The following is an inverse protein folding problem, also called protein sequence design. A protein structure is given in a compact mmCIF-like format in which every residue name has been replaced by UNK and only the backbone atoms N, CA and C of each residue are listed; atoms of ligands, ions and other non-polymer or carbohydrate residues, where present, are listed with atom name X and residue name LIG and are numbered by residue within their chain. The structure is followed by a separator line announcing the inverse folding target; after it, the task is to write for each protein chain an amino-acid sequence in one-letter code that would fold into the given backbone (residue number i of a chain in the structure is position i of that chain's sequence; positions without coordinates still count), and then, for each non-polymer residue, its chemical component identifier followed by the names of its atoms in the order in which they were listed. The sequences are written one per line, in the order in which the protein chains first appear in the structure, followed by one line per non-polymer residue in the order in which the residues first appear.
data_IF_622014323375
#
_entry.id   IF_622014323375
#
_cell.length_a   1.000
_cell.length_b   1.000
_cell.length_c   1.000
_cell.angle_alpha   90.00
_cell.angle_beta   90.00
_cell.angle_gamma   90.00
#
_symmetry.space_group_name_H-M   'P 1'
#
loop_
_entity.id
_entity.type
_entity.pdbx_description
1 polymer ?
#
# COMPACT_ATOMS: atom_id res chain seq x y z
N UNK A 1 -84.55 -13.19 -32.20
CA UNK A 1 -84.58 -12.53 -31.28
C UNK A 1 -83.84 -11.48 -30.80
N UNK A 2 -82.90 -10.58 -30.67
CA UNK A 2 -83.15 -9.39 -31.15
C UNK A 2 -82.78 -8.67 -31.14
N UNK A 3 -81.83 -8.32 -32.31
CA UNK A 3 -81.96 -6.84 -32.54
C UNK A 3 -81.95 -5.57 -31.87
N UNK A 4 -80.80 -5.10 -32.20
CA UNK A 4 -80.66 -3.25 -31.98
C UNK A 4 -79.05 -3.13 -32.38
N UNK A 5 -79.05 -2.43 -33.92
CA UNK A 5 -79.07 -1.41 -34.42
C UNK A 5 -77.77 -0.31 -33.74
N UNK A 6 -76.90 -0.20 -34.54
CA UNK A 6 -76.13 1.39 -35.04
C UNK A 6 -76.70 3.10 -34.42
N UNK A 7 -76.16 3.79 -33.94
CA UNK A 7 -76.04 5.02 -34.77
C UNK A 7 -75.06 5.57 -34.33
N UNK A 8 -74.43 6.08 -36.17
CA UNK A 8 -73.36 6.63 -36.40
C UNK A 8 -73.65 8.17 -35.50
N UNK A 9 -72.58 9.15 -35.67
CA UNK A 9 -72.67 10.34 -36.11
C UNK A 9 -70.90 11.16 -35.70
N UNK A 10 -70.60 11.36 -36.93
CA UNK A 10 -69.25 11.49 -37.34
C UNK A 10 -69.70 12.87 -37.09
N UNK A 11 -68.20 14.09 -36.20
CA UNK A 11 -68.06 15.83 -36.80
C UNK A 11 -66.52 15.57 -36.76
N UNK A 12 -65.85 16.25 -37.55
CA UNK A 12 -64.40 16.74 -37.78
C UNK A 12 -63.90 17.77 -36.88
N UNK A 13 -62.78 17.58 -36.97
CA UNK A 13 -61.69 18.54 -36.83
C UNK A 13 -61.03 19.14 -36.12
N UNK A 14 -59.76 19.47 -36.27
CA UNK A 14 -59.15 20.33 -35.45
C UNK A 14 -58.22 19.64 -33.91
N UNK A 15 -57.27 19.00 -33.97
CA UNK A 15 -55.69 19.99 -34.35
C UNK A 15 -55.29 20.82 -33.25
N UNK A 16 -54.38 20.00 -32.79
CA UNK A 16 -53.24 20.47 -31.41
C UNK A 16 -52.37 19.01 -31.24
N UNK A 17 -51.58 19.45 -31.72
CA UNK A 17 -50.44 18.96 -30.66
C UNK A 17 -50.15 19.10 -29.68
N UNK A 18 -50.22 18.12 -28.69
CA UNK A 18 -49.73 18.47 -26.91
C UNK A 18 -48.90 17.13 -26.55
N UNK A 19 -47.49 17.17 -26.49
CA UNK A 19 -46.56 16.58 -26.37
C UNK A 19 -46.99 15.66 -24.85
N UNK A 20 -46.51 14.33 -25.15
CA UNK A 20 -46.37 13.47 -23.68
C UNK A 20 -45.83 13.97 -23.01
N UNK A 21 -46.55 14.85 -21.85
CA UNK A 21 -45.05 15.66 -20.56
C UNK A 21 -45.15 14.27 -19.77
N UNK A 22 -43.70 13.35 -20.20
CA UNK A 22 -43.19 12.44 -18.99
C UNK A 22 -43.13 13.06 -17.97
N UNK A 23 -44.04 13.03 -16.88
CA UNK A 23 -44.02 13.22 -15.41
C UNK A 23 -42.64 13.12 -15.16
N UNK A 24 -41.58 13.56 -15.00
CA UNK A 24 -40.65 14.17 -13.95
C UNK A 24 -40.44 13.62 -12.92
N UNK A 25 -39.87 12.26 -12.17
CA UNK A 25 -40.09 11.91 -10.91
C UNK A 25 -39.34 13.35 -10.24
N UNK A 26 -40.89 13.33 -9.09
CA UNK A 26 -40.35 14.50 -8.16
C UNK A 26 -38.88 14.05 -7.52
N UNK A 27 -38.37 14.92 -7.60
CA UNK A 27 -36.84 14.79 -6.62
C UNK A 27 -37.08 14.95 -4.80
N UNK A 28 -37.16 13.48 -4.66
CA UNK A 28 -37.28 13.34 -3.32
C UNK A 28 -36.64 14.69 -2.35
N UNK A 29 -37.36 15.18 -1.42
CA UNK A 29 -36.74 16.05 -0.70
C UNK A 29 -35.50 15.64 0.20
N UNK A 30 -34.53 16.34 -0.16
CA UNK A 30 -33.09 16.08 0.07
C UNK A 30 -33.60 15.66 1.91
N UNK A 31 -32.64 14.52 2.36
CA UNK A 31 -32.53 14.10 3.71
C UNK A 31 -33.26 14.69 4.84
N UNK A 32 -34.55 14.12 5.23
CA UNK A 32 -34.56 14.34 6.36
C UNK A 32 -33.59 14.25 7.64
N UNK A 33 -32.34 14.76 8.03
CA UNK A 33 -31.52 14.71 8.82
C UNK A 33 -32.03 14.53 9.80
N UNK A 34 -31.39 12.77 9.93
CA UNK A 34 -31.99 11.49 11.24
C UNK A 34 -32.13 12.72 12.52
N UNK A 35 -33.12 12.19 13.53
CA UNK A 35 -32.89 13.20 14.28
C UNK A 35 -31.93 12.66 15.44
N UNK A 36 -31.39 13.95 16.01
CA UNK A 36 -30.10 13.62 17.20
C UNK A 36 -30.79 12.50 17.96
N UNK A 37 -29.79 11.29 18.11
CA UNK A 37 -30.04 10.20 18.65
C UNK A 37 -30.61 10.69 20.23
N UNK A 38 -30.18 11.63 20.78
CA UNK A 38 -31.00 12.20 21.80
C UNK A 38 -32.28 12.74 22.29
N UNK A 39 -32.14 12.90 21.28
CA UNK A 39 -34.26 13.70 20.84
C UNK A 39 -35.05 12.58 20.94
N UNK A 40 -35.08 11.35 20.59
CA UNK A 40 -35.95 9.92 20.14
C UNK A 40 -36.41 9.47 21.16
N UNK A 41 -37.79 8.86 21.29
CA UNK A 41 -38.53 8.42 22.13
C UNK A 41 -37.38 7.15 22.82
N UNK A 42 -38.14 7.06 24.04
CA UNK A 42 -37.31 6.11 24.55
C UNK A 42 -37.31 4.82 24.24
N UNK A 43 -38.43 4.48 23.69
CA UNK A 43 -38.95 3.28 22.77
C UNK A 43 -38.09 2.67 21.92
N UNK A 44 -37.54 3.72 21.33
CA UNK A 44 -36.80 3.65 19.88
C UNK A 44 -35.75 3.83 20.33
N UNK A 45 -35.03 4.68 21.36
CA UNK A 45 -33.73 4.63 22.07
C UNK A 45 -33.16 2.94 22.33
N UNK A 46 -34.08 2.29 23.25
CA UNK A 46 -34.20 0.66 23.20
C UNK A 46 -33.81 -0.11 22.39
N UNK A 47 -34.83 0.11 20.93
CA UNK A 47 -34.71 -1.04 20.16
C UNK A 47 -33.22 -0.17 19.18
N UNK A 48 -32.77 0.91 19.02
CA UNK A 48 -31.56 1.03 18.47
C UNK A 48 -30.19 0.67 19.33
N UNK A 49 -30.37 0.47 20.84
CA UNK A 49 -29.15 -0.34 21.46
C UNK A 49 -29.68 -1.92 21.81
N UNK A 50 -30.55 -2.37 21.09
CA UNK A 50 -30.97 -3.66 21.28
C UNK A 50 -29.86 -4.15 19.52
N UNK A 51 -30.40 -3.27 18.52
CA UNK A 51 -29.49 -3.15 17.37
C UNK A 51 -28.07 -3.23 17.35
N UNK A 52 -27.15 -2.62 18.48
CA UNK A 52 -26.37 -2.41 18.43
C UNK A 52 -25.93 -3.24 19.39
N UNK A 53 -26.20 -4.72 20.33
CA UNK A 53 -26.16 -5.47 20.38
C UNK A 53 -26.33 -6.60 19.61
N UNK A 54 -27.01 -6.40 18.43
CA UNK A 54 -27.17 -7.25 17.17
C UNK A 54 -25.61 -7.14 16.47
N UNK A 55 -25.29 -5.80 15.99
CA UNK A 55 -24.21 -5.64 15.63
C UNK A 55 -22.96 -6.19 15.93
N UNK A 56 -22.57 -6.05 17.62
CA UNK A 56 -21.16 -6.90 18.29
C UNK A 56 -21.83 -8.16 17.85
N UNK A 57 -22.99 -8.96 18.11
CA UNK A 57 -22.76 -10.29 17.57
C UNK A 57 -22.38 -10.62 16.00
N UNK A 58 -22.57 -9.79 14.65
CA UNK A 58 -21.73 -9.67 13.56
C UNK A 58 -20.45 -9.47 13.74
N UNK A 59 -19.85 -8.85 14.25
CA UNK A 59 -18.49 -8.43 14.24
C UNK A 59 -18.37 -9.65 15.06
N UNK A 60 -18.64 -10.54 15.86
CA UNK A 60 -17.92 -11.64 16.41
C UNK A 60 -17.85 -12.93 15.43
N UNK A 61 -19.09 -12.67 14.71
CA UNK A 61 -19.12 -13.85 13.51
C UNK A 61 -17.97 -13.53 12.34
N UNK A 62 -18.21 -12.34 12.01
CA UNK A 62 -17.11 -11.80 11.18
C UNK A 62 -15.71 -12.10 11.43
N UNK A 63 -15.57 -11.84 12.85
CA UNK A 63 -14.35 -12.22 13.29
C UNK A 63 -13.66 -13.57 12.88
N UNK A 64 -14.52 -14.75 13.13
CA UNK A 64 -14.55 -16.02 12.98
C UNK A 64 -14.54 -16.39 11.05
N UNK A 65 -14.89 -15.66 10.57
CA UNK A 65 -14.97 -15.38 9.12
C UNK A 65 -13.19 -15.22 8.57
N UNK A 66 -13.09 -14.10 9.38
CA UNK A 66 -11.34 -14.17 9.48
C UNK A 66 -10.32 -14.70 9.94
N UNK A 67 -10.60 -16.06 10.93
CA UNK A 67 -9.72 -16.96 11.31
C UNK A 67 -10.23 -17.76 10.13
N UNK A 68 -11.16 -18.22 9.72
CA UNK A 68 -11.38 -19.45 8.65
C UNK A 68 -10.50 -18.51 7.47
N UNK A 69 -10.65 -17.40 6.97
CA UNK A 69 -9.61 -17.07 5.87
C UNK A 69 -8.49 -16.93 6.40
N UNK A 70 -7.66 -16.51 7.26
CA UNK A 70 -6.51 -17.32 7.59
C UNK A 70 -5.73 -18.46 7.63
N UNK A 71 -6.60 -19.45 7.85
CA UNK A 71 -6.35 -20.87 7.96
C UNK A 71 -6.15 -20.72 6.17
N UNK A 72 -7.22 -20.50 5.75
CA UNK A 72 -7.17 -20.37 4.01
C UNK A 72 -5.73 -20.13 3.52
N UNK A 73 -5.55 -18.54 3.86
CA UNK A 73 -4.28 -18.08 3.26
C UNK A 73 -3.25 -19.32 3.67
N UNK A 74 -2.92 -19.74 4.76
CA UNK A 74 -1.85 -20.69 4.93
C UNK A 74 -1.64 -21.81 4.33
N UNK A 75 -3.16 -22.49 3.82
CA UNK A 75 -3.13 -23.73 3.35
C UNK A 75 -2.60 -23.23 1.23
N UNK A 76 -2.77 -21.97 1.03
CA UNK A 76 -2.85 -21.40 -0.15
C UNK A 76 -1.49 -21.13 -0.52
N UNK A 77 -0.84 -21.01 0.93
CA UNK A 77 0.72 -20.38 0.83
C UNK A 77 1.54 -21.31 0.91
N UNK A 78 1.26 -22.56 1.23
CA UNK A 78 2.12 -23.89 0.53
C UNK A 78 1.60 -23.94 -0.66
N UNK A 79 0.47 -23.77 -1.36
CA UNK A 79 0.83 -23.94 -2.76
C UNK A 79 1.16 -23.39 -3.42
N UNK A 80 1.98 -21.97 -3.31
CA UNK A 80 2.26 -20.63 -4.09
C UNK A 80 3.65 -21.14 -3.41
N UNK A 81 4.29 -21.24 -2.54
CA UNK A 81 5.99 -21.96 -2.08
C UNK A 81 6.36 -22.37 -2.86
N UNK A 82 6.32 -23.23 -4.09
CA UNK A 82 6.98 -24.19 -4.88
C UNK A 82 7.20 -23.24 -6.36
N UNK A 83 6.24 -22.37 -6.67
CA UNK A 83 6.47 -21.63 -7.48
C UNK A 83 6.98 -20.07 -7.23
N UNK A 84 7.40 -19.70 -5.83
CA UNK A 84 8.17 -18.67 -5.74
C UNK A 84 9.31 -19.30 -4.75
N UNK A 85 9.79 -20.66 -4.81
CA UNK A 85 10.97 -21.65 -4.58
C UNK A 85 11.46 -20.87 -6.08
N UNK A 86 11.02 -21.87 -7.03
CA UNK A 86 10.96 -21.48 -8.91
C UNK A 86 11.70 -20.27 -9.04
N UNK A 87 11.21 -18.84 -8.88
CA UNK A 87 11.21 -17.68 -9.12
C UNK A 87 12.18 -17.30 -8.73
N UNK A 88 12.53 -17.47 -6.82
CA UNK A 88 14.32 -17.51 -6.50
C UNK A 88 15.30 -18.50 -6.98
N UNK A 89 14.73 -19.11 -8.01
CA UNK A 89 16.00 -19.96 -8.34
C UNK A 89 16.36 -19.28 -10.12
N UNK A 90 15.70 -18.90 -10.74
CA UNK A 90 15.95 -17.95 -11.50
C UNK A 90 16.18 -16.57 -11.40
N UNK A 91 15.70 -15.88 -10.46
CA UNK A 91 16.31 -14.70 -10.35
C UNK A 91 17.97 -15.15 -9.19
N UNK A 92 18.38 -15.52 -8.61
CA UNK A 92 19.86 -16.06 -8.41
C UNK A 92 20.48 -16.65 -9.35
N UNK A 93 19.78 -17.19 -10.58
CA UNK A 93 20.76 -17.82 -11.43
C UNK A 93 20.82 -18.81 -11.33
N UNK A 94 20.52 -20.09 -10.41
CA UNK A 94 20.61 -21.01 -9.93
C UNK A 94 19.91 -22.29 -11.26
N UNK A 95 19.15 -21.70 -11.85
CA UNK A 95 18.07 -22.69 -12.56
C UNK A 95 17.75 -21.31 -14.07
N UNK A 96 18.61 -21.83 -15.17
CA UNK A 96 18.44 -21.53 -16.70
C UNK A 96 16.56 -21.84 -17.10
N UNK A 97 15.52 -21.13 -16.95
CA UNK A 97 14.66 -20.78 -17.94
C UNK A 97 14.36 -21.95 -19.22
N UNK A 98 13.69 -22.55 -19.93
CA UNK A 98 13.36 -23.15 -20.79
C UNK A 98 13.12 -22.72 -21.52
N UNK A 99 13.35 -23.21 -23.01
CA UNK A 99 12.62 -21.73 -24.26
C UNK A 99 11.12 -21.88 -23.85
N UNK A 100 10.36 -23.19 -23.58
CA UNK A 100 8.78 -23.34 -23.47
C UNK A 100 8.28 -22.63 -21.72
N UNK A 101 9.39 -22.30 -20.92
CA UNK A 101 8.92 -21.60 -19.71
C UNK A 101 9.28 -19.96 -20.21
N UNK A 102 9.79 -19.72 -21.27
CA UNK A 102 9.67 -18.10 -21.57
C UNK A 102 8.72 -18.20 -22.92
N UNK A 103 8.08 -18.74 -23.12
CA UNK A 103 7.08 -18.50 -23.97
C UNK A 103 5.32 -18.29 -22.99
N UNK A 104 5.33 -16.57 -22.79
CA UNK A 104 4.65 -16.08 -22.30
C UNK A 104 3.18 -15.45 -23.90
N UNK A 105 2.19 -16.49 -24.10
CA UNK A 105 1.10 -15.95 -24.95
C UNK A 105 -0.08 -15.10 -24.10
N UNK A 106 0.72 -13.81 -23.74
CA UNK A 106 -0.52 -12.76 -24.13
C UNK A 106 -0.30 -11.84 -25.59
N UNK A 107 -1.70 -11.52 -25.95
CA UNK A 107 -1.92 -10.90 -26.79
C UNK A 107 -0.99 -9.61 -26.77
N UNK A 108 0.11 -9.12 -27.38
CA UNK A 108 0.84 -7.89 -27.27
C UNK A 108 2.24 -8.38 -27.09
N UNK A 109 2.71 -9.34 -26.12
CA UNK A 109 4.11 -8.88 -25.31
C UNK A 109 4.73 -9.73 -26.42
N UNK A 110 4.28 -10.95 -27.12
CA UNK A 110 4.77 -11.92 -28.05
C UNK A 110 5.52 -10.97 -29.18
N UNK A 111 4.75 -9.80 -29.72
CA UNK A 111 5.95 -9.26 -30.25
C UNK A 111 6.65 -8.69 -30.18
N UNK A 112 6.39 -7.26 -28.71
CA UNK A 112 8.07 -6.87 -27.93
C UNK A 112 8.83 -7.78 -27.44
N UNK A 113 8.48 -9.09 -26.89
CA UNK A 113 9.70 -9.94 -26.71
C UNK A 113 10.80 -10.59 -27.99
N UNK A 114 9.75 -10.25 -29.11
CA UNK A 114 10.19 -10.97 -30.05
C UNK A 114 10.55 -10.01 -31.21
N UNK A 115 10.83 -8.46 -31.04
CA UNK A 115 11.57 -7.14 -31.56
C UNK A 115 12.60 -7.10 -30.02
N UNK A 116 12.23 -7.35 -28.97
CA UNK A 116 13.54 -6.92 -28.19
C UNK A 116 14.82 -8.22 -28.40
N UNK A 117 14.50 -9.43 -28.46
CA UNK A 117 15.26 -10.55 -29.00
C UNK A 117 15.83 -10.95 -30.39
N UNK A 118 15.29 -9.93 -31.44
CA UNK A 118 15.71 -9.33 -32.78
C UNK A 118 16.75 -8.30 -32.77
N UNK A 119 16.33 -7.36 -31.58
CA UNK A 119 17.35 -5.99 -31.63
C UNK A 119 18.27 -6.45 -30.74
N UNK A 120 18.70 -7.41 -30.18
CA UNK A 120 19.62 -7.83 -29.24
C UNK A 120 20.51 -8.48 -30.21
N UNK A 121 19.79 -9.69 -31.00
CA UNK A 121 20.91 -10.26 -32.57
C UNK A 121 21.87 -9.19 -33.38
N UNK A 122 21.12 -8.54 -33.67
CA UNK A 122 21.10 -7.26 -34.44
C UNK A 122 22.21 -6.45 -33.96
N UNK A 123 22.20 -5.96 -32.87
CA UNK A 123 23.13 -5.86 -31.96
C UNK A 123 24.38 -6.45 -32.03
N UNK A 124 24.53 -7.62 -31.94
CA UNK A 124 25.13 -8.83 -31.74
C UNK A 124 26.13 -8.96 -32.57
N UNK A 125 25.57 -9.03 -34.09
CA UNK A 125 26.10 -8.82 -35.27
C UNK A 125 26.59 -7.49 -36.01
N UNK A 126 26.40 -6.76 -34.90
CA UNK A 126 27.22 -5.72 -35.16
C UNK A 126 28.74 -5.16 -33.91
N UNK A 127 28.84 -5.81 -32.90
CA UNK A 127 29.56 -5.88 -32.14
C UNK A 127 30.24 -7.20 -32.13
N UNK A 128 30.74 -7.63 -33.81
CA UNK A 128 32.04 -8.49 -33.35
C UNK A 128 33.61 -7.87 -33.19
N UNK A 129 33.58 -6.50 -32.71
CA UNK A 129 35.08 -6.28 -32.10
C UNK A 129 34.70 -5.61 -30.69
N UNK A 130 33.85 -6.17 -30.24
CA UNK A 130 33.46 -6.17 -28.33
C UNK A 130 33.98 -7.64 -27.84
N UNK A 131 35.06 -7.10 -26.52
CA UNK A 131 35.12 -8.71 -25.56
C UNK A 131 33.85 -9.09 -25.22
N UNK A 132 33.36 -10.69 -25.19
CA UNK A 132 32.09 -10.81 -24.44
C UNK A 132 32.08 -10.78 -23.19
N UNK A 133 31.19 -9.49 -23.40
CA UNK A 133 29.84 -9.41 -21.96
C UNK A 133 29.98 -10.52 -21.41
N UNK A 134 30.15 -10.94 -19.88
CA UNK A 134 30.13 -11.67 -19.20
C UNK A 134 28.70 -12.06 -19.16
N UNK A 135 28.05 -12.97 -20.01
CA UNK A 135 26.50 -13.21 -19.49
C UNK A 135 25.98 -12.95 -18.25
N UNK A 136 25.10 -12.15 -17.68
CA UNK A 136 25.14 -12.21 -16.50
C UNK A 136 24.44 -13.15 -15.71
N UNK A 137 24.83 -13.52 -14.35
CA UNK A 137 24.18 -14.46 -13.64
C UNK A 137 22.66 -13.88 -13.51
N UNK A 138 21.45 -14.78 -13.61
CA UNK A 138 20.53 -14.50 -12.86
C UNK A 138 20.14 -12.99 -13.51
N UNK A 139 18.76 -12.41 -12.84
CA UNK A 139 18.63 -11.18 -12.89
C UNK A 139 19.31 -10.36 -11.71
N UNK A 140 20.52 -9.33 -12.00
CA UNK A 140 20.99 -8.99 -10.93
C UNK A 140 19.93 -7.62 -10.95
N UNK A 141 20.35 -7.29 -9.13
CA UNK A 141 19.44 -6.29 -8.08
C UNK A 141 18.19 -6.71 -8.34
N UNK A 142 17.39 -7.52 -8.84
CA UNK A 142 15.95 -8.17 -9.05
C UNK A 142 15.29 -7.27 -7.54
N UNK A 143 15.40 -7.55 -6.64
CA UNK A 143 14.85 -6.60 -4.85
C UNK A 143 15.24 -5.64 -4.79
N UNK A 144 16.42 -5.01 -5.07
CA UNK A 144 16.52 -3.41 -5.08
C UNK A 144 15.81 -2.31 -6.20
N UNK A 145 15.83 -3.09 -7.28
CA UNK A 145 15.15 -2.58 -8.43
C UNK A 145 13.67 -2.44 -8.19
N UNK A 146 13.27 -3.40 -7.21
CA UNK A 146 11.46 -2.82 -6.66
C UNK A 146 11.79 -2.22 -5.55
N UNK A 147 12.68 -2.27 -4.74
CA UNK A 147 12.72 -1.12 -3.87
C UNK A 147 13.10 0.42 -4.10
N UNK A 148 13.30 0.52 -5.28
CA UNK A 148 13.45 1.71 -6.22
C UNK A 148 12.31 2.63 -6.78
N UNK A 149 11.76 1.16 -7.71
CA UNK A 149 10.71 1.43 -7.98
C UNK A 149 9.40 1.76 -7.17
N UNK A 150 9.32 1.68 -6.19
CA UNK A 150 8.34 1.73 -5.44
C UNK A 150 8.41 3.12 -4.48
N UNK A 151 7.58 3.88 -4.99
CA UNK A 151 7.74 5.23 -3.73
C UNK A 151 8.04 4.67 -2.57
N UNK A 152 7.22 4.24 -1.61
CA UNK A 152 6.93 3.48 -0.07
C UNK A 152 8.11 3.03 -0.20
N UNK A 153 8.92 2.19 -0.97
CA UNK A 153 9.78 1.40 -0.29
C UNK A 153 11.11 2.28 -0.68
N UNK A 154 11.36 3.46 -1.93
CA UNK A 154 11.80 4.36 -2.33
C UNK A 154 12.22 5.18 -1.08
N UNK A 155 11.54 5.59 -0.75
CA UNK A 155 11.46 6.63 0.82
C UNK A 155 11.94 6.11 1.90
N UNK A 156 11.91 4.85 2.29
CA UNK A 156 13.15 4.09 2.83
C UNK A 156 14.50 4.56 2.79
N UNK A 157 14.81 4.26 1.52
CA UNK A 157 16.46 3.41 1.03
C UNK A 157 16.76 4.68 0.91
N UNK A 158 18.19 4.23 1.54
CA UNK A 158 19.19 5.31 1.31
C UNK A 158 20.66 4.92 0.76
N UNK A 159 21.76 5.82 0.14
CA UNK A 159 22.55 5.37 -0.82
C UNK A 159 23.78 4.81 -0.41
N UNK A 160 23.55 4.38 1.41
CA UNK A 160 24.75 3.38 2.15
C UNK A 160 23.79 1.75 2.40
N UNK A 161 22.51 1.83 2.08
CA UNK A 161 21.64 0.73 1.74
C UNK A 161 21.73 0.31 0.35
N UNK A 162 22.17 0.73 -0.38
CA UNK A 162 22.01 -0.14 -1.93
C UNK A 162 22.70 -1.10 -1.64
N UNK A 163 24.42 -0.88 -1.63
CA UNK A 163 25.25 -2.04 -1.21
C UNK A 163 24.84 -3.24 -0.89
N UNK A 164 24.18 -3.22 -0.03
CA UNK A 164 23.85 -4.28 1.32
C UNK A 164 22.53 -4.99 0.55
N UNK A 165 21.41 -4.30 -0.33
CA UNK A 165 20.50 -4.32 -1.34
C UNK A 165 20.94 -5.31 -1.84
N UNK A 166 21.79 -5.20 -2.85
CA UNK A 166 22.78 -5.74 -3.88
C UNK A 166 23.03 -7.17 -3.75
N UNK A 167 22.90 -7.67 -2.45
CA UNK A 167 23.15 -8.94 -1.92
C UNK A 167 21.60 -9.89 -1.71
N UNK A 168 20.51 -9.36 -1.71
CA UNK A 168 19.31 -9.66 -1.43
C UNK A 168 18.62 -10.93 -2.81
N UNK A 169 18.88 -12.01 -2.23
CA UNK A 169 18.08 -12.97 -3.03
C UNK A 169 16.88 -13.26 -2.83
N UNK A 170 15.88 -12.94 -2.30
CA UNK A 170 14.97 -13.43 -1.87
C UNK A 170 14.04 -13.07 -0.99
N UNK A 171 12.48 -12.73 -0.97
CA UNK A 171 11.87 -12.13 0.23
C UNK A 171 10.78 -12.82 0.37
N UNK A 172 10.60 -13.41 1.21
CA UNK A 172 9.37 -14.46 1.65
C UNK A 172 8.28 -14.18 3.00
N UNK A 173 7.20 -14.91 2.66
CA UNK A 173 6.42 -14.52 4.23
C UNK A 173 6.01 -16.27 4.64
N UNK A 174 5.68 -15.89 6.12
CA UNK A 174 5.60 -17.09 6.38
C UNK A 174 4.63 -16.41 7.72
N UNK A 175 3.51 -17.76 7.79
CA UNK A 175 1.95 -17.75 8.91
C UNK A 175 2.71 -18.39 9.95
N UNK A 176 1.87 -18.28 10.92
CA UNK A 176 2.34 -18.50 12.74
C UNK A 176 1.47 -20.35 11.80
N UNK A 177 1.93 -21.44 12.85
CA UNK A 177 1.30 -22.55 13.14
C UNK A 177 -0.06 -22.63 13.25
N UNK A 178 -0.66 -23.81 13.12
CA UNK A 178 -2.42 -23.71 13.22
C UNK A 178 -1.95 -23.85 15.18
N UNK A 179 -3.14 -23.00 15.32
CA UNK A 179 -3.09 -23.02 17.25
C UNK A 179 -2.09 -22.09 18.35
N UNK A 180 -1.14 -21.72 17.06
CA UNK A 180 -0.73 -20.28 17.90
C UNK A 180 -1.42 -18.93 17.11
N UNK A 181 -1.30 -18.04 18.19
CA UNK A 181 -1.83 -16.62 17.23
C UNK A 181 -1.25 -16.29 15.97
N UNK A 182 -2.19 -15.61 15.80
CA UNK A 182 -2.34 -15.05 14.29
C UNK A 182 -1.22 -13.95 14.01
N UNK A 183 -0.10 -14.51 13.09
CA UNK A 183 0.89 -13.56 13.25
C UNK A 183 1.42 -14.17 11.50
N UNK A 184 2.50 -13.16 10.68
CA UNK A 184 3.00 -13.34 9.56
C UNK A 184 4.82 -12.83 9.94
N UNK A 185 5.69 -12.94 9.41
CA UNK A 185 7.07 -13.07 9.42
C UNK A 185 7.45 -12.69 7.94
N UNK A 186 7.91 -11.54 7.78
CA UNK A 186 8.68 -11.84 6.48
C UNK A 186 10.23 -12.05 6.78
N UNK A 187 10.89 -12.83 5.75
CA UNK A 187 11.70 -12.88 5.90
C UNK A 187 12.97 -12.47 4.35
N UNK A 188 13.86 -12.05 4.65
CA UNK A 188 15.10 -11.31 4.08
C UNK A 188 16.16 -12.41 3.68
N UNK A 189 16.26 -12.96 2.99
CA UNK A 189 17.51 -13.72 2.04
C UNK A 189 18.57 -13.09 1.80
N UNK A 190 19.76 -13.18 2.40
CA UNK A 190 20.95 -12.14 1.70
C UNK A 190 22.01 -13.76 1.59
N UNK A 191 22.71 -13.42 0.80
CA UNK A 191 23.83 -14.15 -0.04
C UNK A 191 25.07 -13.76 1.62
N UNK A 192 26.03 -14.39 1.37
CA UNK A 192 27.38 -14.02 2.30
C UNK A 192 28.10 -12.80 2.02
N UNK A 193 28.12 -11.82 2.87
CA UNK A 193 28.30 -10.26 2.21
C UNK A 193 29.58 -9.94 3.34
N UNK A 194 29.39 -8.86 3.39
CA UNK A 194 30.93 -7.91 3.84
C UNK A 194 30.08 -7.31 5.11
N UNK A 195 29.23 -7.53 5.14
CA UNK A 195 28.35 -6.07 5.92
C UNK A 195 27.70 -6.62 7.34
N UNK A 196 27.13 -7.67 7.48
CA UNK A 196 26.56 -8.33 8.72
C UNK A 196 26.65 -10.33 7.84
N UNK A 197 26.89 -10.95 9.65
CA UNK A 197 26.80 -12.37 9.77
C UNK A 197 25.15 -13.01 9.38
N UNK A 198 23.96 -12.45 9.55
CA UNK A 198 22.69 -12.71 9.34
C UNK A 198 22.67 -13.58 7.47
N UNK A 199 22.17 -14.47 7.36
CA UNK A 199 21.93 -15.39 5.99
C UNK A 199 20.33 -14.43 5.19
N UNK A 200 19.86 -14.62 7.05
CA UNK A 200 17.83 -14.34 6.85
C UNK A 200 17.81 -13.12 8.24
N UNK A 201 17.39 -11.76 7.53
CA UNK A 201 16.67 -10.81 8.65
C UNK A 201 15.27 -10.60 8.50
N UNK A 202 14.75 -10.65 9.55
CA UNK A 202 12.98 -11.54 10.16
C UNK A 202 12.26 -10.31 10.30
N UNK A 203 11.17 -9.90 10.15
CA UNK A 203 10.61 -8.91 10.43
C UNK A 203 8.62 -9.80 10.74
N UNK A 204 8.57 -10.14 12.27
CA UNK A 204 7.33 -10.19 12.43
C UNK A 204 6.27 -9.11 12.60
N UNK A 205 5.11 -9.80 12.12
CA UNK A 205 3.43 -8.87 12.50
C UNK A 205 2.79 -9.79 13.55
N UNK A 206 2.42 -9.08 14.51
CA UNK A 206 1.36 -10.01 15.26
C UNK A 206 -0.02 -9.33 14.93
N UNK A 207 -0.79 -10.70 14.35
CA UNK A 207 -2.37 -9.99 14.49
C UNK A 207 -3.45 -10.22 15.40
N UNK A 208 -4.54 -9.30 15.32
CA UNK A 208 -5.74 -10.01 16.22
C UNK A 208 -6.49 -9.78 15.31
N UNK A 209 -7.80 -10.74 15.17
CA UNK A 209 -8.76 -11.07 14.31
C UNK A 209 -10.04 -10.89 15.76
N UNK A 210 -10.25 -10.52 16.98
CA UNK A 210 -11.28 -10.49 18.24
C UNK A 210 -11.35 -8.53 17.88
N UNK A 211 -12.68 -8.51 17.93
CA UNK A 211 -13.55 -7.33 18.10
C UNK A 211 -12.76 -6.79 19.98
N UNK A 212 -12.60 -5.18 19.64
CA UNK A 212 -12.27 -4.67 20.89
C UNK A 212 -13.42 -4.86 21.96
N UNK A 213 -13.36 -4.77 23.36
CA UNK A 213 -14.37 -5.02 24.03
C UNK A 213 -14.54 -3.77 24.18
N UNK A 214 -13.77 -2.59 24.53
CA UNK A 214 -14.42 -1.12 24.50
C UNK A 214 -14.77 -0.17 23.27
N UNK A 215 -14.23 -0.65 22.04
CA UNK A 215 -15.15 -0.61 20.92
C UNK A 215 -15.35 -1.51 20.03
N UNK A 216 -16.42 -2.59 19.96
CA UNK A 216 -16.22 -3.27 19.30
C UNK A 216 -16.91 -3.14 17.73
N UNK A 217 -17.25 -1.58 17.54
CA UNK A 217 -17.58 -1.27 15.90
C UNK A 217 -16.67 -0.77 15.38
N UNK A 218 -15.43 -0.67 16.06
CA UNK A 218 -14.06 -0.55 14.72
C UNK A 218 -13.78 -1.83 14.47
N UNK A 219 -13.91 -3.07 14.55
CA UNK A 219 -13.87 -4.00 13.60
C UNK A 219 -14.29 -4.19 12.45
N UNK A 220 -12.93 -4.03 11.49
CA UNK A 220 -12.69 -3.89 10.05
C UNK A 220 -12.07 -5.30 9.71
N UNK A 221 -11.68 -6.21 10.29
CA UNK A 221 -11.11 -7.37 9.81
C UNK A 221 -9.54 -8.00 10.76
N UNK A 222 -8.95 -8.60 10.30
CA UNK A 222 -7.64 -8.74 11.27
C UNK A 222 -6.94 -7.34 11.17
N UNK A 223 -6.48 -7.17 12.20
CA UNK A 223 -5.52 -5.63 12.31
C UNK A 223 -4.09 -5.93 12.71
N UNK A 224 -3.28 -5.46 12.22
CA UNK A 224 -1.71 -5.70 12.91
C UNK A 224 -1.85 -5.43 14.72
N UNK A 225 -1.24 -6.11 15.43
CA UNK A 225 -1.34 -5.02 17.19
C UNK A 225 -0.23 -4.94 17.34
N UNK A 226 0.71 -5.64 17.00
CA UNK A 226 2.25 -5.82 17.65
C UNK A 226 3.57 -5.93 16.38
N UNK A 227 4.77 -5.51 16.27
CA UNK A 227 5.72 -5.75 15.71
C UNK A 227 6.55 -6.44 16.19
N UNK A 228 7.44 -7.06 15.58
CA UNK A 228 9.19 -7.68 16.26
C UNK A 228 9.70 -7.79 15.07
N UNK A 229 11.33 -7.20 14.92
CA UNK A 229 12.04 -7.18 14.18
C UNK A 229 13.60 -7.83 14.68
N UNK A 230 14.60 -8.52 13.91
CA UNK A 230 15.31 -9.48 14.67
C UNK A 230 17.04 -8.04 14.47
N UNK A 231 17.78 -8.73 15.55
CA UNK A 231 19.25 -7.97 15.38
C UNK A 231 20.27 -8.50 14.33
N UNK A 232 20.49 -7.04 13.68
CA UNK A 232 21.38 -7.42 12.74
C UNK A 232 22.71 -7.48 13.08
N UNK A 233 23.45 -8.26 13.00
CA UNK A 233 25.13 -8.71 13.51
C UNK A 233 25.76 -8.22 12.62
N UNK A 234 25.63 -6.65 12.39
CA UNK A 234 26.86 -6.15 11.67
C UNK A 234 27.97 -6.49 11.79
N UNK A 235 29.04 -6.23 10.95
CA UNK A 235 30.46 -6.53 11.21
C UNK A 235 31.18 -4.87 11.51
N UNK A 236 31.92 -5.40 11.75
CA UNK A 236 33.10 -3.97 12.55
C UNK A 236 32.57 -2.77 11.46
N UNK A 237 32.16 -1.82 11.40
CA UNK A 237 32.21 -0.59 11.25
C UNK A 237 31.31 -0.68 9.62
N UNK A 238 30.43 -1.17 9.34
CA UNK A 238 29.12 -1.73 8.61
C UNK A 238 28.12 -1.12 8.95
N UNK A 239 27.13 -0.71 10.71
CA UNK A 239 26.50 -0.62 10.76
C UNK A 239 26.19 0.41 9.91
N UNK A 240 25.00 0.06 9.48
CA UNK A 240 24.99 1.75 8.62
C UNK A 240 23.50 2.15 9.17
N UNK A 241 23.12 1.61 10.68
CA UNK A 241 21.88 2.58 11.05
C UNK A 241 22.56 3.82 12.06
N UNK A 242 23.90 3.97 12.30
CA UNK A 242 24.70 4.43 12.89
C UNK A 242 25.52 5.29 12.25
N UNK A 243 26.03 6.56 12.62
CA UNK A 243 27.05 7.58 11.54
C UNK A 243 27.69 7.58 13.00
N UNK A 244 29.36 7.32 12.36
CA UNK A 244 30.03 7.69 14.06
C UNK A 244 30.57 9.09 14.02
N UNK A 245 30.77 9.59 14.27
CA UNK A 245 31.00 10.86 14.71
C UNK A 245 32.32 10.96 15.76
N UNK A 246 33.36 12.10 15.55
CA UNK A 246 34.97 12.14 16.11
C UNK A 246 34.87 13.70 16.70
N UNK A 247 34.71 13.54 18.31
CA UNK A 247 34.54 14.83 18.70
C UNK A 247 36.53 14.46 19.50
N UNK A 248 37.16 15.23 19.41
CA UNK A 248 38.07 15.84 20.27
C UNK A 248 37.86 16.47 21.36
N UNK A 249 38.11 15.58 22.54
CA UNK A 249 38.11 16.78 24.12
C UNK A 249 39.30 16.71 24.49
N UNK A 250 40.10 18.17 25.08
CA UNK A 250 41.00 18.86 25.10
C UNK A 250 40.54 18.48 26.90
N UNK A 251 41.39 17.71 27.61
CA UNK A 251 41.76 17.63 28.88
C UNK A 251 41.54 19.00 29.81
N UNK A 252 40.85 19.79 30.68
CA UNK A 252 40.99 20.66 31.09
C UNK A 252 42.16 20.56 32.30
N UNK A 253 43.43 21.14 32.51
CA UNK A 253 44.85 20.79 33.00
C UNK A 253 45.88 20.18 32.92
N UNK A 254 45.49 19.30 31.63
CA UNK A 254 46.77 18.51 30.60
C UNK A 254 47.33 18.44 29.84
N UNK A 255 46.49 19.39 28.98
CA UNK A 255 46.65 20.14 27.66
C UNK A 255 46.52 18.53 26.83
N UNK A 256 46.53 17.49 26.90
CA UNK A 256 46.05 16.40 26.17
C UNK A 256 45.58 16.34 25.36
N UNK A 257 44.69 15.95 24.30
CA UNK A 257 43.81 15.79 23.46
C UNK A 257 43.34 14.24 23.05
N UNK A 258 42.38 14.17 23.73
CA UNK A 258 41.52 12.49 23.20
C UNK A 258 40.89 12.83 21.77
N UNK A 259 40.81 11.31 20.99
CA UNK A 259 39.47 11.97 20.46
C UNK A 259 38.36 10.28 20.80
N UNK A 260 37.13 11.09 21.28
CA UNK A 260 36.06 9.80 21.53
C UNK A 260 35.42 9.56 20.34
N UNK A 261 34.90 8.64 20.24
CA UNK A 261 34.02 8.22 19.07
C UNK A 261 32.83 7.90 19.72
N UNK A 262 31.38 8.87 19.40
CA UNK A 262 30.79 8.78 19.53
C UNK A 262 29.24 8.39 18.05
N UNK A 263 28.87 7.18 18.29
CA UNK A 263 27.66 6.72 16.99
C UNK A 263 26.36 7.25 17.52
N UNK A 264 25.83 7.60 16.41
CA UNK A 264 24.62 8.64 16.24
C UNK A 264 23.61 7.55 15.39
N UNK A 265 22.39 7.45 15.77
CA UNK A 265 21.54 6.94 14.94
C UNK A 265 21.53 7.59 13.90
N UNK A 266 21.03 6.84 12.36
CA UNK A 266 20.95 7.29 11.26
C UNK A 266 19.66 6.96 10.70
N UNK A 267 19.27 8.01 9.01
CA UNK A 267 18.33 7.26 8.43
C UNK A 267 18.94 5.82 7.74
N UNK A 268 18.38 4.93 7.50
CA UNK A 268 18.95 3.63 6.88
C UNK A 268 16.92 2.22 6.59
N UNK A 269 17.01 2.22 5.56
CA UNK A 269 16.23 0.88 5.49
C UNK A 269 15.69 -0.01 6.48
N UNK A 270 17.51 -0.35 7.03
CA UNK A 270 17.66 -1.62 8.29
C UNK A 270 16.89 -1.18 9.02
N UNK A 271 17.04 0.18 9.63
CA UNK A 271 15.71 0.46 10.98
C UNK A 271 14.28 -0.48 11.26
N UNK A 272 13.86 -0.79 9.99
CA UNK A 272 13.05 -1.99 9.76
C UNK A 272 12.94 -2.92 10.33
N UNK A 273 14.03 -3.57 10.82
CA UNK A 273 14.56 -4.56 11.57
C UNK A 273 14.69 -4.12 12.94
N UNK A 274 14.27 -3.10 13.30
CA UNK A 274 14.50 -2.54 14.78
C UNK A 274 13.09 -1.75 14.72
N UNK A 275 12.18 -1.90 14.78
CA UNK A 275 10.85 -1.27 15.06
C UNK A 275 10.66 -0.59 16.46
N UNK A 276 9.99 0.51 16.77
CA UNK A 276 9.86 1.29 18.04
C UNK A 276 8.93 0.51 18.30
N UNK A 277 9.10 0.62 20.43
CA UNK A 277 8.42 -0.12 21.06
C UNK A 277 7.73 0.87 21.78
N UNK A 278 6.17 0.78 22.30
CA UNK A 278 5.73 1.61 22.66
C UNK A 278 6.48 1.43 24.28
N UNK A 279 6.46 2.73 25.03
CA UNK A 279 6.79 2.81 26.29
C UNK A 279 5.83 2.67 27.30
N UNK A 280 6.21 2.34 28.47
CA UNK A 280 5.34 2.04 29.23
C UNK A 280 4.50 3.28 29.85
N UNK A 281 5.12 4.23 29.62
CA UNK A 281 4.37 5.65 29.81
C UNK A 281 3.38 6.43 28.60
N UNK A 282 3.32 5.35 27.63
CA UNK A 282 2.23 5.61 26.30
C UNK A 282 3.08 5.91 25.45
N UNK A 283 2.55 6.00 23.83
CA UNK A 283 2.89 6.56 22.68
C UNK A 283 2.78 7.78 22.75
N UNK A 284 3.91 8.51 21.85
CA UNK A 284 3.65 9.96 21.62
C UNK A 284 3.54 9.86 19.75
N UNK A 285 2.70 11.23 19.29
CA UNK A 285 1.76 10.87 18.56
C UNK A 285 2.51 10.51 16.97
N UNK A 286 3.98 10.82 17.26
CA UNK A 286 5.03 10.67 15.90
C UNK A 286 5.27 8.88 16.04
N UNK A 287 5.31 8.31 17.43
CA UNK A 287 6.06 6.64 17.01
C UNK A 287 4.40 6.08 16.74
N UNK A 288 3.44 6.78 16.99
CA UNK A 288 1.60 5.99 16.79
C UNK A 288 1.93 6.00 14.76
N UNK A 289 2.40 7.14 14.47
CA UNK A 289 2.53 7.17 12.94
C UNK A 289 3.56 6.49 12.68
N UNK A 290 4.59 6.47 13.10
CA UNK A 290 5.93 5.68 12.58
C UNK A 290 5.67 4.09 12.81
N UNK A 291 4.82 3.26 13.67
CA UNK A 291 4.14 2.11 13.65
C UNK A 291 3.07 1.39 12.61
N UNK A 292 2.36 2.85 12.38
CA UNK A 292 1.23 3.15 11.46
C UNK A 292 2.06 2.94 10.14
N UNK A 293 3.22 3.34 9.49
CA UNK A 293 3.52 2.94 8.41
C UNK A 293 4.10 1.97 8.08
N UNK A 294 4.89 1.53 9.42
CA UNK A 294 5.75 -0.04 9.56
C UNK A 294 4.90 -1.45 9.52
N UNK A 295 3.38 -0.71 9.70
CA UNK A 295 2.55 -2.03 9.48
C UNK A 295 1.70 -1.73 8.39
N UNK A 296 1.62 -0.62 7.71
CA UNK A 296 0.93 -0.62 6.32
C UNK A 296 2.52 -0.77 5.33
N UNK A 297 3.73 -0.96 5.26
CA UNK A 297 4.83 -1.49 4.87
C UNK A 297 4.83 -3.12 5.06
N UNK A 298 4.46 -3.56 6.19
CA UNK A 298 4.22 -5.01 6.55
C UNK A 298 3.26 -5.83 5.70
N UNK A 299 1.83 -4.65 5.65
CA UNK A 299 0.99 -5.46 4.72
C UNK A 299 0.99 -5.22 3.19
N UNK A 300 1.81 -4.73 3.11
CA UNK A 300 2.37 -4.42 1.45
C UNK A 300 3.50 -5.09 1.11
N UNK A 301 4.29 -5.69 1.40
CA UNK A 301 5.44 -6.79 1.73
C UNK A 301 4.33 -8.00 1.08
N UNK A 302 3.51 -8.33 1.90
CA UNK A 302 2.89 -9.79 2.53
C UNK A 302 1.73 -9.66 1.30
N UNK A 303 1.24 -8.68 0.67
CA UNK A 303 -0.24 -8.61 -0.10
C UNK A 303 0.13 -8.07 -1.44
N UNK A 304 1.17 -7.53 -2.01
CA UNK A 304 1.29 -7.14 -3.06
C UNK A 304 2.84 -7.09 -3.41
N UNK A 305 3.86 -7.05 -3.07
CA UNK A 305 5.23 -7.40 -3.42
C UNK A 305 5.62 -8.22 -3.81
N UNK A 306 5.47 -9.21 -2.41
CA UNK A 306 5.56 -11.02 -2.61
C UNK A 306 5.13 -11.50 -3.98
N UNK A 307 3.81 -11.68 -4.09
CA UNK A 307 2.88 -12.09 -4.30
C UNK A 307 3.37 -11.82 -6.54
N UNK A 308 3.72 -10.27 -6.27
CA UNK A 308 3.64 -9.62 -7.51
C UNK A 308 5.05 -9.07 -8.04
N UNK A 309 6.39 -9.35 -7.39
CA UNK A 309 7.22 -9.00 -7.87
C UNK A 309 8.11 -8.48 -8.68
N UNK A 310 7.84 -9.45 -9.83
CA UNK A 310 8.29 -9.51 -11.53
C UNK A 310 7.44 -8.08 -11.90
N UNK A 311 6.41 -8.00 -11.40
CA UNK A 311 5.47 -7.01 -11.99
C UNK A 311 6.06 -5.95 -11.86
N UNK A 312 6.42 -5.44 -10.36
CA UNK A 312 7.55 -4.50 -9.38
C UNK A 312 8.64 -4.04 -9.89
N UNK A 313 9.42 -5.43 -10.48
CA UNK A 313 10.50 -4.78 -10.67
C UNK A 313 10.23 -4.60 -12.40
N UNK A 314 9.18 -5.23 -13.55
CA UNK A 314 9.02 -4.17 -14.87
C UNK A 314 8.94 -2.95 -14.82
N UNK A 315 7.76 -2.73 -13.64
CA UNK A 315 6.71 -1.41 -13.68
C UNK A 315 5.59 -1.26 -14.11
N UNK A 316 5.08 -2.42 -14.58
CA UNK A 316 3.27 -2.79 -14.77
C UNK A 316 2.85 -2.62 -13.56
N UNK A 317 3.28 -3.10 -12.37
CA UNK A 317 2.44 -2.75 -10.95
C UNK A 317 2.27 -1.51 -10.90
N UNK A 318 3.06 -0.52 -11.27
CA UNK A 318 2.97 1.06 -10.92
C UNK A 318 1.65 1.72 -11.54
N UNK A 319 2.10 1.46 -13.02
CA UNK A 319 0.93 2.15 -13.79
C UNK A 319 -0.47 1.83 -13.51
N UNK A 320 -0.79 0.36 -12.73
CA UNK A 320 -1.95 0.40 -11.91
C UNK A 320 -2.54 1.20 -11.00
N UNK A 321 -1.98 1.50 -9.91
CA UNK A 321 -2.13 2.44 -8.71
C UNK A 321 -1.77 4.08 -9.41
N UNK A 322 -1.15 4.39 -10.44
CA UNK A 322 -0.94 6.03 -11.15
C UNK A 322 -2.47 6.16 -11.28
N UNK A 323 -3.47 4.97 -12.39
CA UNK A 323 -4.47 5.29 -12.81
C UNK A 323 -5.86 5.63 -12.12
N UNK A 324 -5.61 5.43 -10.73
CA UNK A 324 -6.44 6.00 -9.50
C UNK A 324 -6.21 7.37 -9.24
N UNK A 325 -4.88 7.94 -9.53
CA UNK A 325 -4.63 9.18 -9.10
C UNK A 325 -5.02 10.48 -10.15
N UNK A 326 -5.33 10.03 -11.65
CA UNK A 326 -5.31 10.85 -12.40
C UNK A 326 -7.00 11.34 -12.60
N UNK A 327 -7.75 10.44 -11.74
CA UNK A 327 -9.41 11.40 -11.42
C UNK A 327 -9.90 12.49 -10.75
N UNK A 328 -8.65 13.19 -10.01
CA UNK A 328 -9.02 13.91 -9.02
C UNK A 328 -8.78 15.20 -9.24
N UNK A 329 -8.27 15.71 -10.36
CA UNK A 329 -7.81 17.24 -10.64
C UNK A 329 -8.17 18.09 -12.08
N UNK A 330 -9.52 17.65 -11.92
CA UNK A 330 -10.11 18.86 -12.33
C UNK A 330 -11.09 19.89 -11.45
N UNK A 331 -10.44 20.18 -10.86
CA UNK A 331 -10.59 21.49 -10.14
C UNK A 331 -10.44 22.58 -10.97
N UNK A 332 -11.39 23.56 -11.93
CA UNK A 332 -11.65 24.71 -12.75
C UNK A 332 -10.71 25.48 -13.04
N UNK A 333 -9.49 25.62 -14.22
CA UNK A 333 -9.21 26.60 -14.39
C UNK A 333 -10.90 27.74 -14.33
N UNK A 334 -11.21 28.74 -13.02
CA UNK A 334 -11.64 29.82 -13.51
C UNK A 334 -11.00 30.94 -14.02
N UNK A 335 -10.90 31.64 -15.54
CA UNK A 335 -10.44 32.70 -15.47
C UNK A 335 -11.16 34.01 -15.39
N UNK A 336 -9.94 35.07 -15.18
CA UNK A 336 -10.62 36.42 -14.65
C UNK A 336 -11.37 36.81 -15.61
N UNK A 337 -12.08 37.47 -14.80
CA UNK A 337 -12.94 38.87 -15.35
C UNK A 337 -13.08 40.22 -15.20
N UNK A 338 -11.90 40.60 -15.12
CA UNK A 338 -11.96 42.28 -14.65
C UNK A 338 -12.53 43.25 -15.59
N UNK A 339 -13.53 43.59 -14.94
CA UNK A 339 -13.96 45.22 -15.35
C UNK A 339 -14.23 46.29 -14.20
N UNK A 340 -13.46 47.25 -14.02
CA UNK A 340 -13.58 48.74 -13.61
C UNK A 340 -15.32 49.20 -13.04
N UNK A 341 -15.38 49.77 -12.20
CA UNK A 341 -14.74 51.06 -11.82
C UNK A 341 -15.98 52.18 -11.54
N UNK A 342 -16.26 52.68 -10.71
CA UNK A 342 -16.47 54.31 -10.39
C UNK A 342 -16.68 54.88 -8.72
N UNK A 343 -15.75 55.69 -8.99
CA UNK A 343 -15.54 56.72 -7.14
C UNK A 343 -16.38 57.69 -7.05
N UNK A 344 -16.74 58.02 -5.82
CA UNK A 344 -17.55 59.28 -5.50
C UNK A 344 -18.95 59.22 -5.10
N UNK A 345 -19.38 60.06 -4.64
CA UNK A 345 -18.68 60.66 -2.98
C UNK A 345 -20.22 61.57 -2.53
N UNK A 346 -20.18 61.40 -0.77
CA UNK A 346 -21.02 62.74 0.03
C UNK A 346 -21.91 62.14 0.35
N UNK A 347 -21.90 62.33 2.01
CA UNK A 347 -23.52 62.85 2.61
C UNK A 347 -23.40 62.56 3.95
N UNK A 348 -23.01 63.31 4.57
CA UNK A 348 -22.56 63.31 6.30
C UNK A 348 -24.26 63.25 6.86
N UNK A 349 -23.95 62.52 7.87
CA UNK A 349 -24.89 63.57 9.51
C UNK A 349 -24.67 62.85 10.25
N UNK A 350 -23.93 63.21 11.44
CA UNK A 350 -24.01 63.21 12.93
C UNK A 350 -25.56 63.71 13.78
N UNK A 351 -25.40 62.79 15.10
CA UNK A 351 -25.85 63.33 16.27
C UNK A 351 -25.85 62.60 17.11
N UNK A 352 -24.78 62.26 18.05
CA UNK A 352 -24.57 61.97 19.51
C UNK A 352 -26.10 61.71 20.52
N UNK A 353 -25.62 60.52 21.55
CA UNK A 353 -26.34 61.14 22.79
C UNK A 353 -25.00 59.83 23.71
#
# INVERSE_FOLDING_TARGET
MEARKNEKNEAKGKGGNKALQVDRPEIMPQAERIPNFSALPQAVKRRVYALKRLQVQSAHIEAKFYEEVHELERKYAGLYQPIFDKRREVVSGAVEPTDEECEWHSEGEEEDLAEDLKKKAALEEKKEDAAPAEDPKGIPEFWLTIFKHVDMLGEMLQEHDEPILKHLQDITVTFSEPGQPMSFTLEFHFEPNSFFSNTVLTKMYKMKSEPDSADPFSFEGPEIVDCEGCKIDWQKGKDVTVKTIKKKQKHKGRGTVRTITKEVPQDSFFNFFNPAKASPDGMDEDLDFTLATDFEIGHFFRERIIPRAVLYFTGEALEDDESFEEEDLEEGEEEDLDEEGEEEDEGDLDLTA
#
